data_IF_995024044636
#
_entry.id   IF_995024044636
#
_cell.length_a   1.000
_cell.length_b   1.000
_cell.length_c   1.000
_cell.angle_alpha   90.00
_cell.angle_beta   90.00
_cell.angle_gamma   90.00
#
_symmetry.space_group_name_H-M   'P 1'
#
loop_
_entity.id
_entity.type
_entity.pdbx_description
1 polymer ?
#
# COMPACT_ATOMS: atom_id res chain seq x y z
N UNK A 1 -2.24 -34.87 -27.36
CA UNK A 1 -2.55 -33.53 -26.51
C UNK A 1 -3.44 -32.61 -27.12
N UNK A 2 -4.74 -33.16 -26.87
CA UNK A 2 -5.70 -31.94 -27.30
C UNK A 2 -5.76 -30.70 -27.17
N UNK A 3 -5.54 -29.65 -27.61
CA UNK A 3 -5.55 -28.38 -27.88
C UNK A 3 -6.42 -27.45 -26.73
N UNK A 4 -7.76 -28.37 -26.26
CA UNK A 4 -8.50 -27.64 -25.50
C UNK A 4 -8.04 -27.87 -24.07
N UNK A 5 -7.19 -29.11 -23.88
CA UNK A 5 -6.51 -29.25 -22.68
C UNK A 5 -5.86 -28.62 -22.10
N UNK A 6 -4.50 -27.86 -23.06
CA UNK A 6 -3.81 -26.74 -22.88
C UNK A 6 -3.88 -25.42 -23.20
N UNK A 7 -5.56 -25.07 -23.06
CA UNK A 7 -5.90 -23.72 -23.17
C UNK A 7 -6.72 -23.66 -21.29
N UNK A 8 -7.23 -24.83 -21.12
CA UNK A 8 -7.80 -24.66 -19.68
C UNK A 8 -6.61 -24.49 -18.76
N UNK A 9 -5.38 -25.72 -18.85
CA UNK A 9 -4.15 -25.87 -17.96
C UNK A 9 -3.46 -24.00 -18.13
N UNK A 10 -3.55 -23.36 -19.08
CA UNK A 10 -2.73 -21.91 -19.32
C UNK A 10 -3.82 -21.07 -19.07
N UNK A 11 -5.09 -21.29 -18.91
CA UNK A 11 -6.03 -19.88 -18.31
C UNK A 11 -6.03 -20.44 -16.93
N UNK A 12 -6.51 -21.51 -16.77
CA UNK A 12 -5.92 -21.79 -15.18
C UNK A 12 -5.10 -21.08 -14.19
N UNK A 13 -4.01 -21.42 -15.02
CA UNK A 13 -2.78 -20.92 -14.54
C UNK A 13 -2.42 -19.83 -14.48
N UNK A 14 -2.82 -19.10 -15.47
CA UNK A 14 -2.99 -17.61 -15.65
C UNK A 14 -3.88 -16.50 -14.24
N UNK A 15 -4.87 -17.47 -14.54
CA UNK A 15 -5.91 -16.70 -13.18
C UNK A 15 -5.59 -17.14 -11.80
N UNK A 16 -4.42 -18.02 -11.64
CA UNK A 16 -4.21 -18.28 -10.72
C UNK A 16 -3.19 -17.01 -10.52
N UNK A 17 -2.10 -16.85 -11.05
CA UNK A 17 -0.80 -15.42 -10.98
C UNK A 17 -1.83 -14.42 -10.62
N UNK A 18 -3.00 -13.98 -11.64
CA UNK A 18 -3.71 -12.95 -12.10
C UNK A 18 -4.23 -12.22 -10.26
N UNK A 19 -4.78 -14.08 -9.83
CA UNK A 19 -5.23 -14.04 -8.35
C UNK A 19 -4.27 -13.55 -7.50
N UNK A 20 -3.44 -14.12 -7.45
CA UNK A 20 -2.02 -13.91 -6.30
C UNK A 20 -1.67 -11.78 -6.42
N UNK A 21 -1.91 -12.27 -7.96
CA UNK A 21 -1.24 -10.66 -7.52
C UNK A 21 -2.63 -9.25 -7.40
N UNK A 22 -3.88 -9.83 -7.71
CA UNK A 22 -4.90 -9.10 -7.47
C UNK A 22 -4.56 -9.10 -5.58
N UNK A 23 -4.75 -10.21 -4.81
CA UNK A 23 -4.58 -10.34 -3.44
C UNK A 23 -3.55 -9.74 -2.97
N UNK A 24 -2.58 -9.62 -3.65
CA UNK A 24 -1.03 -9.10 -2.62
C UNK A 24 -1.15 -7.53 -3.24
N UNK A 25 -1.88 -6.58 -4.31
CA UNK A 25 -2.13 -5.55 -4.60
C UNK A 25 -2.82 -4.66 -3.19
N UNK A 26 -4.70 -5.85 -3.31
CA UNK A 26 -5.01 -6.17 -2.55
C UNK A 26 -5.49 -5.59 -1.16
N UNK A 27 -4.50 -6.09 0.22
CA UNK A 27 -3.95 -6.64 0.97
C UNK A 27 -3.00 -5.57 1.48
N UNK A 28 -2.24 -5.46 0.02
CA UNK A 28 -1.65 -3.94 0.08
C UNK A 28 -1.66 -2.73 0.47
N UNK A 29 -2.96 -2.67 -0.74
CA UNK A 29 -4.11 -1.22 -0.19
C UNK A 29 -4.88 -1.10 0.65
N UNK A 30 -5.18 -1.85 1.38
CA UNK A 30 -5.95 -2.54 3.17
C UNK A 30 -4.92 -1.91 4.48
N UNK A 31 -3.58 -2.41 4.38
CA UNK A 31 -2.83 -2.47 4.89
C UNK A 31 -2.51 -0.80 5.30
N UNK A 32 -2.65 -0.15 3.76
CA UNK A 32 -1.88 1.60 3.92
C UNK A 32 -3.01 2.22 4.85
N UNK A 33 -4.39 1.71 3.87
CA UNK A 33 -5.30 2.58 4.94
C UNK A 33 -4.92 2.42 6.24
N UNK A 34 -4.79 1.24 6.37
CA UNK A 34 -5.23 0.97 8.42
C UNK A 34 -4.07 1.83 8.80
N UNK A 35 -2.73 1.61 7.97
CA UNK A 35 -1.65 2.62 8.59
C UNK A 35 -1.51 4.00 8.99
N UNK A 36 -2.28 4.57 7.69
CA UNK A 36 -3.31 6.07 7.81
C UNK A 36 -3.60 6.22 8.81
N UNK A 37 -4.90 5.43 8.61
CA UNK A 37 -5.79 5.38 10.31
C UNK A 37 -5.16 4.79 11.34
N UNK A 38 -4.50 4.19 11.48
CA UNK A 38 -3.87 4.13 12.95
C UNK A 38 -2.48 5.51 13.17
N UNK A 39 -2.14 5.82 12.44
CA UNK A 39 -1.10 6.70 12.75
C UNK A 39 -1.45 8.19 13.06
N UNK A 40 -3.19 8.19 12.35
CA UNK A 40 -3.92 9.63 12.45
C UNK A 40 -4.82 9.95 13.86
N UNK A 41 -5.24 8.52 14.13
CA UNK A 41 -5.81 8.65 15.26
C UNK A 41 -7.12 9.24 15.19
N UNK A 42 -7.55 10.45 16.57
CA UNK A 42 -8.94 11.01 16.39
C UNK A 42 -8.54 12.01 15.43
N UNK A 43 -6.99 12.69 15.46
CA UNK A 43 -6.70 13.85 14.64
C UNK A 43 -7.04 13.98 13.19
N UNK A 44 -7.69 14.53 12.52
CA UNK A 44 -8.19 14.74 10.65
C UNK A 44 -7.64 15.47 10.24
N UNK A 45 -6.45 16.98 10.98
CA UNK A 45 -5.65 17.45 10.63
C UNK A 45 -4.35 17.13 10.41
N UNK A 46 -3.77 16.26 11.47
CA UNK A 46 -2.68 15.13 11.20
C UNK A 46 -2.75 14.18 10.00
N UNK A 47 -4.05 13.44 9.95
CA UNK A 47 -4.17 13.05 9.26
C UNK A 47 -4.05 13.57 7.63
N UNK A 48 -4.52 14.40 7.11
CA UNK A 48 -4.06 15.12 6.03
C UNK A 48 -2.92 15.56 5.83
N UNK A 49 -2.10 15.73 6.85
CA UNK A 49 -0.77 16.19 6.54
C UNK A 49 0.03 14.58 6.16
N UNK A 50 0.18 13.77 7.14
CA UNK A 50 0.84 12.72 6.88
C UNK A 50 0.20 12.16 5.64
N UNK A 51 -0.94 12.72 5.08
CA UNK A 51 -1.30 11.67 3.78
C UNK A 51 -0.88 12.50 2.19
N UNK A 52 -0.67 13.68 2.64
CA UNK A 52 -0.25 14.53 1.43
C UNK A 52 1.12 14.53 1.49
N UNK A 53 2.14 14.33 2.69
CA UNK A 53 3.66 13.48 2.38
C UNK A 53 3.69 12.12 1.89
N UNK A 54 2.73 11.49 2.24
CA UNK A 54 2.53 10.11 1.66
C UNK A 54 2.45 10.29 0.49
N UNK A 55 1.58 10.64 -0.25
CA UNK A 55 0.98 10.93 -1.95
C UNK A 55 2.56 11.15 -2.59
N UNK A 56 3.02 11.77 -1.66
CA UNK A 56 5.08 13.14 -2.34
C UNK A 56 5.63 11.44 -2.32
N UNK A 57 5.66 10.95 -1.23
CA UNK A 57 6.94 9.60 -1.15
C UNK A 57 6.31 8.31 -2.47
N UNK A 58 4.93 8.21 -2.62
CA UNK A 58 4.11 7.14 -3.27
C UNK A 58 4.57 7.67 -4.67
N UNK A 59 4.33 9.11 -5.12
CA UNK A 59 4.68 9.79 -6.11
C UNK A 59 6.61 9.25 -6.69
N UNK A 60 7.28 9.23 -5.37
CA UNK A 60 8.48 9.23 -5.59
C UNK A 60 8.96 7.61 -5.59
N UNK A 61 7.97 7.18 -5.75
CA UNK A 61 8.35 5.22 -5.71
C UNK A 61 8.69 4.51 -4.46
N UNK A 62 9.33 5.04 -3.23
CA UNK A 62 9.40 5.13 -1.93
C UNK A 62 9.03 3.98 -1.48
N UNK A 63 10.14 2.56 -1.02
CA UNK A 63 9.58 1.32 -1.01
C UNK A 63 8.79 1.28 0.75
N UNK A 64 7.71 0.90 0.44
CA UNK A 64 6.70 1.19 1.95
C UNK A 64 7.67 0.77 3.19
N UNK A 65 8.19 0.23 3.48
CA UNK A 65 9.40 0.20 4.31
C UNK A 65 9.41 1.06 5.37
N UNK A 66 9.84 1.76 4.43
CA UNK A 66 10.46 3.41 4.67
C UNK A 66 9.01 4.32 4.86
N UNK A 67 8.08 4.30 4.68
CA UNK A 67 6.57 5.00 4.81
C UNK A 67 6.74 4.75 6.47
N UNK A 68 6.58 3.88 6.74
CA UNK A 68 6.44 4.09 8.49
C UNK A 68 7.82 4.56 9.31
N UNK A 69 8.89 4.70 8.68
CA UNK A 69 9.74 5.57 9.21
C UNK A 69 9.65 7.17 8.64
N UNK A 70 10.19 7.35 7.50
CA UNK A 70 9.47 8.35 7.03
C UNK A 70 8.80 9.23 7.95
N UNK A 71 7.37 8.77 8.05
CA UNK A 71 5.84 9.39 8.87
C UNK A 71 6.31 9.66 10.15
N UNK A 72 7.03 8.69 10.62
CA UNK A 72 6.92 8.47 12.20
C UNK A 72 8.37 9.95 12.44
N UNK A 73 9.14 9.84 11.44
CA UNK A 73 9.94 11.04 11.48
C UNK A 73 9.18 12.45 11.38
N UNK A 74 8.72 12.35 9.96
CA UNK A 74 7.60 13.66 10.19
C UNK A 74 7.16 14.20 10.74
N UNK A 75 5.93 12.80 11.68
CA UNK A 75 5.21 13.86 12.51
C UNK A 75 5.93 13.91 13.95
N UNK A 76 6.95 13.52 14.10
CA UNK A 76 8.21 13.88 15.17
C UNK A 76 8.72 15.27 14.85
N UNK A 77 9.24 15.56 13.96
CA UNK A 77 9.13 17.08 13.45
C UNK A 77 8.41 18.23 13.52
N UNK A 78 6.85 17.60 13.05
CA UNK A 78 5.92 18.23 13.32
C UNK A 78 5.70 18.70 14.92
N UNK A 79 5.83 17.94 15.54
CA UNK A 79 5.41 17.77 17.35
C UNK A 79 6.51 18.58 18.04
N UNK A 80 7.96 18.73 17.26
CA UNK A 80 8.66 19.80 17.69
C UNK A 80 8.74 20.98 17.35
N UNK A 81 7.81 21.27 16.54
CA UNK A 81 7.77 22.48 16.01
C UNK A 81 6.73 23.21 16.72
N UNK A 82 6.44 22.60 17.45
CA UNK A 82 4.67 23.07 18.00
C UNK A 82 5.08 23.41 19.84
#
# INVERSE_FOLDING_TARGET
>A
MDATAIVIIVVSTALAIIFKLVLFKKIRNWMDQDLIKGLAGDDSDKLQFLQNKLEGLKSDGVPRKLYQEHLTNDANEFEQSR
#
